data_IF_104398041687
#
_entry.id   IF_104398041687
#
_cell.length_a   1.000
_cell.length_b   1.000
_cell.length_c   1.000
_cell.angle_alpha   90.00
_cell.angle_beta   90.00
_cell.angle_gamma   90.00
#
_symmetry.space_group_name_H-M   'P 1'
#
loop_
_entity.id
_entity.type
_entity.pdbx_description
1 polymer ?
#
# COMPACT_ATOMS: atom_id res chain seq x y z
N UNK A 1 1.85 14.75 23.23
CA UNK A 1 0.79 13.97 22.78
C UNK A 1 0.80 14.28 21.29
N UNK A 2 0.44 15.83 21.13
CA UNK A 2 0.53 16.11 19.94
C UNK A 2 1.70 15.72 18.89
N UNK A 3 3.19 15.63 19.22
CA UNK A 3 4.03 15.00 18.22
C UNK A 3 3.86 13.22 18.18
N UNK A 4 3.30 13.01 19.05
CA UNK A 4 2.59 11.12 18.92
C UNK A 4 1.62 11.58 18.05
N UNK A 5 0.55 12.15 17.65
CA UNK A 5 -0.26 12.11 16.42
C UNK A 5 0.68 12.13 15.35
N UNK A 6 1.55 12.71 15.56
CA UNK A 6 2.12 13.74 13.62
C UNK A 6 3.24 12.24 13.76
N UNK A 7 3.66 11.45 14.31
CA UNK A 7 4.36 10.40 14.25
C UNK A 7 3.77 9.12 13.85
N UNK A 8 2.97 8.63 14.55
CA UNK A 8 2.27 7.49 14.74
C UNK A 8 0.86 7.30 13.69
N UNK A 9 1.15 6.43 12.97
CA UNK A 9 0.01 6.00 11.75
C UNK A 9 -1.28 5.66 12.60
N UNK A 10 -1.42 4.54 14.14
CA UNK A 10 -2.07 4.85 15.27
C UNK A 10 -2.69 5.71 15.87
N UNK A 11 -2.08 7.22 15.92
CA UNK A 11 -2.66 8.06 16.23
C UNK A 11 -3.90 8.56 15.87
N UNK A 12 -4.23 8.47 14.61
CA UNK A 12 -4.91 8.99 13.52
C UNK A 12 -6.31 8.37 13.79
N UNK A 13 -6.14 7.03 14.51
CA UNK A 13 -7.25 6.17 14.98
C UNK A 13 -8.10 6.86 16.13
N UNK A 14 -8.12 7.71 16.35
CA UNK A 14 -8.42 8.64 17.75
C UNK A 14 -8.97 7.95 18.95
N UNK A 15 -8.28 6.78 19.15
CA UNK A 15 -8.54 6.28 20.48
C UNK A 15 -7.39 6.68 21.86
N UNK A 16 -6.73 7.72 21.22
CA UNK A 16 -6.18 8.74 22.48
C UNK A 16 -7.38 9.64 23.29
N UNK A 17 -8.36 9.60 22.33
CA UNK A 17 -9.14 10.58 23.26
C UNK A 17 -10.54 10.29 23.87
N UNK A 18 -10.50 8.58 23.64
CA UNK A 18 -11.73 7.74 24.55
C UNK A 18 -11.65 8.41 26.03
N UNK A 19 -10.62 8.63 26.76
CA UNK A 19 -10.59 8.82 28.05
C UNK A 19 -11.29 10.38 28.05
N UNK A 20 -10.86 11.09 27.08
CA UNK A 20 -11.36 12.81 27.44
C UNK A 20 -13.11 13.05 26.52
N UNK A 21 -13.58 11.80 26.52
CA UNK A 21 -14.88 11.59 25.22
C UNK A 21 -16.26 12.18 26.77
N UNK A 22 -16.12 11.89 27.64
CA UNK A 22 -17.00 11.74 28.84
C UNK A 22 -17.07 13.33 28.92
N UNK A 23 -16.04 13.81 28.72
CA UNK A 23 -15.52 15.47 29.58
C UNK A 23 -15.82 16.23 27.96
N UNK A 24 -15.53 15.86 26.85
CA UNK A 24 -16.03 16.40 25.97
C UNK A 24 -17.33 16.40 25.68
N UNK A 25 -18.09 15.35 25.58
CA UNK A 25 -19.30 14.89 25.71
C UNK A 25 -20.28 15.76 26.73
N UNK A 26 -19.82 16.26 27.86
CA UNK A 26 -20.70 17.15 28.91
C UNK A 26 -20.44 18.30 28.51
N UNK A 27 -19.10 19.16 27.95
CA UNK A 27 -18.58 20.21 27.22
C UNK A 27 -19.75 20.55 25.90
N UNK A 28 -19.64 19.87 25.16
CA UNK A 28 -20.53 20.20 24.04
C UNK A 28 -21.50 20.37 24.18
N UNK A 29 -22.76 19.37 25.28
CA UNK A 29 -23.88 19.65 25.66
C UNK A 29 -24.11 20.34 26.75
N UNK A 30 -23.14 20.66 27.31
CA UNK A 30 -22.90 21.88 28.55
C UNK A 30 -23.39 23.56 27.33
N UNK A 31 -22.58 24.00 26.17
CA UNK A 31 -22.80 24.37 25.23
C UNK A 31 -23.66 24.68 24.51
N UNK A 32 -23.98 23.86 23.99
CA UNK A 32 -25.34 23.27 23.25
C UNK A 32 -26.25 23.66 23.77
N UNK A 33 -26.54 23.42 25.32
CA UNK A 33 -27.50 23.99 26.07
C UNK A 33 -27.21 25.59 26.25
N UNK A 34 -27.00 25.83 26.58
CA UNK A 34 -26.37 27.41 27.00
C UNK A 34 -26.67 28.26 25.27
N UNK A 35 -26.42 27.65 24.36
CA UNK A 35 -26.81 28.10 22.84
C UNK A 35 -28.04 28.17 22.59
N UNK A 36 -28.97 27.06 22.93
CA UNK A 36 -30.36 26.78 22.95
C UNK A 36 -31.24 27.80 23.57
N UNK A 37 -30.56 28.24 24.84
CA UNK A 37 -30.92 29.25 25.60
C UNK A 37 -31.38 30.57 25.38
N UNK A 38 -29.88 30.88 24.56
CA UNK A 38 -30.23 31.91 24.23
C UNK A 38 -30.39 32.38 22.67
N UNK A 39 -31.13 31.52 22.14
CA UNK A 39 -32.10 31.30 20.91
C UNK A 39 -33.41 31.17 21.39
N UNK A 40 -34.14 32.34 21.31
CA UNK A 40 -35.71 32.05 21.86
C UNK A 40 -36.18 31.35 20.79
N UNK A 41 -36.94 30.01 21.24
CA UNK A 41 -37.11 29.10 20.93
C UNK A 41 -38.29 29.81 21.37
N UNK A 42 -39.57 29.37 20.15
CA UNK A 42 -41.13 29.22 20.36
C UNK A 42 -41.84 28.52 21.65
N UNK A 43 -42.67 29.02 22.11
CA UNK A 43 -43.31 28.39 23.60
C UNK A 43 -43.27 26.71 23.00
N UNK A 44 -42.62 25.78 24.54
CA UNK A 44 -42.61 24.49 23.85
C UNK A 44 -44.01 23.55 23.75
N UNK A 45 -44.15 22.28 23.27
CA UNK A 45 -45.22 21.93 22.96
C UNK A 45 -45.58 21.04 24.45
N UNK A 46 -46.42 21.08 24.99
CA UNK A 46 -47.50 21.01 26.18
C UNK A 46 -46.33 20.14 27.46
N UNK A 47 -46.13 18.99 27.06
CA UNK A 47 -45.38 18.34 28.15
C UNK A 47 -43.39 18.42 28.49
N UNK A 48 -43.29 19.22 27.63
CA UNK A 48 -41.69 19.28 28.12
C UNK A 48 -40.97 20.73 28.59
N UNK A 49 -40.64 20.64 29.61
CA UNK A 49 -40.65 21.89 30.81
C UNK A 49 -39.09 22.69 30.59
N UNK A 50 -38.89 22.44 29.68
CA UNK A 50 -37.29 23.30 29.43
C UNK A 50 -36.35 22.92 28.44
N UNK A 51 -36.19 24.37 27.33
CA UNK A 51 -35.00 24.18 26.04
C UNK A 51 -33.96 22.82 26.21
N UNK A 52 -33.81 22.15 27.78
CA UNK A 52 -32.70 20.93 27.77
C UNK A 52 -33.03 19.75 27.06
N UNK A 53 -34.40 19.71 27.62
CA UNK A 53 -35.14 18.04 27.41
C UNK A 53 -35.40 18.56 26.06
N UNK A 54 -35.39 19.24 24.82
CA UNK A 54 -35.69 19.42 23.48
C UNK A 54 -34.56 19.01 22.88
N UNK A 55 -33.08 19.26 23.73
CA UNK A 55 -31.74 19.23 22.86
C UNK A 55 -31.61 18.07 23.22
N UNK A 56 -31.64 17.55 24.46
CA UNK A 56 -31.54 15.82 24.85
C UNK A 56 -32.02 15.12 23.71
N UNK A 57 -33.78 15.21 23.45
CA UNK A 57 -34.38 14.57 22.60
C UNK A 57 -33.64 14.51 21.09
N UNK A 58 -32.99 15.94 20.52
CA UNK A 58 -32.42 16.18 19.10
C UNK A 58 -31.21 15.27 19.18
N UNK A 59 -30.67 15.57 19.88
CA UNK A 59 -29.04 14.56 20.35
C UNK A 59 -29.51 13.36 20.05
N UNK A 60 -30.65 12.81 20.65
CA UNK A 60 -30.59 11.66 20.92
C UNK A 60 -31.41 10.42 19.68
N UNK A 61 -32.10 11.33 19.31
CA UNK A 61 -32.51 11.18 17.63
C UNK A 61 -31.26 10.93 16.85
N UNK A 62 -30.76 12.26 16.76
CA UNK A 62 -29.25 12.24 15.82
C UNK A 62 -28.44 11.35 16.10
N UNK A 63 -28.34 10.83 17.54
CA UNK A 63 -27.09 9.46 17.38
C UNK A 63 -27.70 8.25 17.19
N UNK A 64 -28.75 8.26 17.46
CA UNK A 64 -29.80 6.67 17.01
C UNK A 64 -29.95 6.81 15.96
N UNK A 65 -30.17 7.87 14.88
CA UNK A 65 -30.19 7.87 13.41
C UNK A 65 -28.83 7.50 12.70
N UNK A 66 -27.57 8.12 13.23
CA UNK A 66 -26.10 7.96 13.01
C UNK A 66 -25.81 6.70 13.02
N UNK A 67 -26.43 5.79 14.73
CA UNK A 67 -25.79 4.72 14.63
C UNK A 67 -26.32 3.85 14.09
N UNK A 68 -28.20 3.81 13.68
CA UNK A 68 -28.65 3.26 12.67
C UNK A 68 -27.68 2.96 11.13
N UNK A 69 -27.61 4.60 10.71
CA UNK A 69 -26.42 4.74 9.70
C UNK A 69 -25.53 4.08 9.39
N UNK A 70 -24.71 4.07 10.31
CA UNK A 70 -23.60 3.40 10.73
C UNK A 70 -23.60 1.53 10.80
N UNK A 71 -24.02 1.09 11.39
CA UNK A 71 -24.21 0.22 11.03
C UNK A 71 -25.68 -1.17 10.14
N UNK A 72 -25.92 -0.18 9.29
CA UNK A 72 -26.47 -0.66 7.98
C UNK A 72 -26.01 -0.02 6.93
N UNK A 73 -25.72 1.25 6.93
CA UNK A 73 -25.06 1.58 5.61
C UNK A 73 -23.38 1.48 5.46
N UNK A 74 -23.24 1.33 6.42
CA UNK A 74 -21.60 1.01 6.20
C UNK A 74 -20.75 -0.28 6.65
N UNK A 75 -21.42 -0.49 8.12
CA UNK A 75 -20.82 -1.66 8.82
C UNK A 75 -21.49 -3.42 8.16
N UNK A 76 -22.59 -3.07 7.48
CA UNK A 76 -23.51 -4.19 7.25
C UNK A 76 -22.95 -4.62 5.99
N UNK A 77 -22.34 -3.41 4.77
CA UNK A 77 -22.22 -3.26 4.02
C UNK A 77 -20.43 -4.30 4.16
N UNK A 78 -19.74 -3.23 4.73
CA UNK A 78 -18.41 -3.78 5.15
C UNK A 78 -17.95 -5.50 5.64
N UNK A 79 -19.35 -6.13 6.21
CA UNK A 79 -19.42 -7.19 6.34
C UNK A 79 -19.81 -8.03 5.78
N UNK A 80 -20.08 -7.87 4.67
CA UNK A 80 -21.00 -8.71 3.99
C UNK A 80 -20.04 -9.52 2.92
N UNK A 81 -20.54 -11.05 3.18
CA UNK A 81 -20.11 -12.12 2.01
C UNK A 81 -20.16 -11.40 1.10
N UNK A 82 -19.41 -12.62 -0.09
CA UNK A 82 -19.10 -11.78 -1.59
C UNK A 82 -20.45 -12.47 -2.06
N UNK A 83 -20.68 -11.45 -3.32
CA UNK A 83 -21.48 -11.93 -4.31
C UNK A 83 -21.82 -13.26 -4.53
N UNK A 84 -23.04 -13.35 -4.76
CA UNK A 84 -23.14 -15.03 -5.23
C UNK A 84 -23.31 -14.77 -7.47
N UNK A 85 -22.60 -15.76 -7.81
CA UNK A 85 -22.57 -15.57 -9.16
C UNK A 85 -23.68 -17.05 -9.58
N UNK A 86 -24.63 -16.76 -11.09
CA UNK A 86 -25.38 -18.09 -11.30
C UNK A 86 -24.45 -19.08 -11.92
N UNK A 87 -25.06 -20.10 -12.17
CA UNK A 87 -24.13 -21.23 -12.67
C UNK A 87 -23.83 -21.37 -14.26
N UNK A 88 -25.40 -20.24 -14.98
CA UNK A 88 -24.89 -20.02 -16.65
C UNK A 88 -24.71 -18.87 -16.51
N UNK A 89 -23.71 -17.64 -15.63
CA UNK A 89 -23.03 -16.67 -16.13
C UNK A 89 -22.31 -16.66 -16.82
N UNK A 90 -22.04 -15.65 -17.38
CA UNK A 90 -21.04 -15.86 -18.50
C UNK A 90 -19.68 -14.60 -17.40
N UNK A 91 -18.74 -15.64 -17.79
CA UNK A 91 -17.17 -15.01 -16.92
C UNK A 91 -16.31 -14.62 -18.51
N UNK A 92 -15.55 -13.10 -18.27
CA UNK A 92 -15.05 -12.48 -18.84
C UNK A 92 -13.68 -13.49 -19.14
N UNK A 93 -13.20 -13.88 -18.59
CA UNK A 93 -11.78 -14.60 -18.98
C UNK A 93 -12.15 -15.88 -17.98
N UNK A 94 -12.56 -17.17 -18.50
CA UNK A 94 -12.87 -18.58 -18.24
C UNK A 94 -11.45 -19.18 -17.56
N UNK A 95 -11.21 -19.98 -16.79
CA UNK A 95 -9.85 -20.54 -16.55
C UNK A 95 -10.83 -22.32 -16.36
N UNK A 96 -11.62 -22.34 -15.72
CA UNK A 96 -11.70 -23.49 -14.82
C UNK A 96 -10.56 -24.82 -14.24
N UNK A 97 -9.58 -23.85 -13.64
CA UNK A 97 -8.64 -24.41 -12.76
C UNK A 97 -8.64 -24.74 -11.74
N UNK A 98 -7.99 -25.95 -10.70
CA UNK A 98 -8.90 -26.66 -9.86
C UNK A 98 -7.52 -26.51 -8.78
N UNK A 99 -8.21 -26.09 -7.47
CA UNK A 99 -7.33 -25.50 -6.59
C UNK A 99 -7.47 -26.89 -5.44
N UNK A 100 -6.59 -27.90 -5.42
CA UNK A 100 -6.57 -29.15 -4.68
C UNK A 100 -8.28 -29.84 -5.19
N UNK A 101 -8.85 -30.37 -4.61
CA UNK A 101 -10.07 -30.96 -4.29
C UNK A 101 -11.04 -29.53 -3.72
N UNK A 102 -10.85 -29.05 -3.46
CA UNK A 102 -11.70 -28.01 -2.80
C UNK A 102 -12.51 -26.76 -3.88
N UNK A 103 -11.75 -26.25 -4.75
CA UNK A 103 -12.73 -25.33 -5.49
C UNK A 103 -11.87 -25.50 -6.56
N UNK A 104 -12.60 -24.46 -7.55
CA UNK A 104 -12.51 -23.97 -8.99
C UNK A 104 -12.65 -22.79 -8.83
N UNK A 105 -11.87 -21.98 -9.72
CA UNK A 105 -11.76 -21.09 -10.36
C UNK A 105 -12.29 -20.86 -11.74
N UNK A 106 -13.91 -20.06 -12.00
CA UNK A 106 -14.25 -20.83 -12.83
C UNK A 106 -13.88 -19.40 -14.37
N UNK A 107 -12.97 -18.38 -13.57
CA UNK A 107 -12.42 -17.17 -14.20
C UNK A 107 -12.32 -16.18 -13.18
N UNK A 108 -12.04 -15.37 -14.25
CA UNK A 108 -11.56 -13.71 -13.37
C UNK A 108 -12.05 -12.76 -14.79
N UNK A 109 -12.00 -11.06 -13.62
CA UNK A 109 -12.70 -10.04 -14.77
C UNK A 109 -11.22 -9.18 -13.73
N UNK A 110 -10.51 -8.15 -14.78
CA UNK A 110 -9.23 -7.66 -14.65
C UNK A 110 -10.40 -6.26 -14.59
N UNK A 111 -10.21 -5.10 -14.27
CA UNK A 111 -11.01 -3.69 -14.08
C UNK A 111 -9.25 -3.33 -15.53
N UNK A 112 -8.56 -3.51 -15.41
CA UNK A 112 -7.36 -2.82 -15.99
C UNK A 112 -6.48 -3.79 -16.56
N UNK A 113 -5.48 -3.58 -17.19
CA UNK A 113 -4.27 -4.79 -17.75
C UNK A 113 -3.14 -3.74 -18.11
N UNK A 114 -3.05 -2.11 -17.41
CA UNK A 114 -2.00 -1.64 -17.53
C UNK A 114 -1.95 -0.53 -15.76
N UNK A 115 -1.10 -0.48 -15.07
CA UNK A 115 -0.92 -0.31 -13.92
C UNK A 115 0.16 0.83 -14.09
N UNK A 116 0.24 1.58 -13.07
CA UNK A 116 1.16 2.65 -12.64
C UNK A 116 1.57 2.78 -11.59
N UNK A 117 2.60 3.51 -11.04
CA UNK A 117 3.24 3.45 -10.03
C UNK A 117 1.82 4.53 -8.83
N UNK A 118 2.06 3.89 -7.79
CA UNK A 118 0.71 4.18 -6.86
C UNK A 118 -0.32 3.92 -6.98
N UNK A 119 -0.80 3.20 -8.28
CA UNK A 119 -2.15 2.84 -8.66
C UNK A 119 -2.77 1.80 -7.88
N UNK A 120 -3.75 1.28 -8.40
CA UNK A 120 -4.72 0.24 -7.98
C UNK A 120 -4.84 -0.54 -9.16
N UNK A 121 -4.85 -1.82 -8.78
CA UNK A 121 -5.92 -2.77 -9.80
C UNK A 121 -6.65 -4.24 -8.81
N UNK A 122 -8.21 -3.88 -9.84
CA UNK A 122 -9.19 -4.59 -9.04
C UNK A 122 -9.08 -5.90 -10.05
N UNK A 123 -9.37 -7.05 -9.12
CA UNK A 123 -9.02 -8.68 -9.59
C UNK A 123 -10.63 -9.15 -8.82
N UNK A 124 -11.39 -9.66 -9.78
CA UNK A 124 -12.83 -10.06 -9.18
C UNK A 124 -12.43 -11.85 -9.61
N UNK A 125 -12.28 -12.52 -8.81
CA UNK A 125 -12.43 -13.86 -8.91
C UNK A 125 -13.63 -14.92 -8.93
N UNK A 126 -14.18 -15.70 -9.69
CA UNK A 126 -15.17 -16.33 -9.53
C UNK A 126 -15.05 -18.01 -9.01
N UNK A 127 -15.38 -18.07 -8.07
CA UNK A 127 -15.19 -19.04 -7.43
C UNK A 127 -16.69 -20.16 -7.53
N UNK A 128 -16.03 -21.35 -7.47
CA UNK A 128 -16.84 -22.69 -7.21
C UNK A 128 -16.57 -23.38 -6.29
N UNK A 129 -17.07 -24.10 -4.97
CA UNK A 129 -16.68 -24.97 -4.22
C UNK A 129 -17.03 -26.28 -4.42
N UNK A 130 -16.18 -27.67 -4.15
CA UNK A 130 -16.45 -28.28 -4.98
C UNK A 130 -16.59 -29.13 -3.77
N UNK A 131 -15.78 -29.20 -2.33
CA UNK A 131 -16.03 -29.61 -1.04
C UNK A 131 -15.70 -28.54 0.12
N UNK A 132 -15.93 -28.70 1.16
CA UNK A 132 -15.45 -27.88 2.61
C UNK A 132 -14.07 -28.34 2.86
N UNK A 133 -12.90 -27.56 2.25
CA UNK A 133 -11.80 -27.18 3.10
C UNK A 133 -11.62 -27.83 4.70
N UNK A 134 -10.21 -28.42 5.18
CA UNK A 134 -10.47 -28.96 6.29
C UNK A 134 -9.99 -27.53 7.25
N UNK A 135 -9.74 -26.14 6.61
CA UNK A 135 -9.22 -25.14 7.28
C UNK A 135 -9.23 -23.97 6.75
N UNK A 136 -8.71 -22.98 7.46
CA UNK A 136 -8.80 -21.75 5.92
C UNK A 136 -7.76 -21.55 5.59
N UNK A 137 -7.74 -21.56 4.45
CA UNK A 137 -6.60 -20.40 3.23
C UNK A 137 -6.49 -19.41 3.08
N UNK A 138 -5.89 -18.57 3.15
CA UNK A 138 -5.22 -17.11 2.36
C UNK A 138 -5.04 -17.58 0.82
N UNK A 139 -5.91 -17.08 0.11
CA UNK A 139 -5.69 -16.12 -0.58
C UNK A 139 -4.40 -15.42 -1.26
N UNK A 140 -3.32 -15.42 -2.12
CA UNK A 140 -2.59 -14.31 -2.50
C UNK A 140 -2.90 -14.28 -3.90
N UNK A 141 -2.73 -12.80 -4.02
CA UNK A 141 -2.24 -12.08 -5.28
C UNK A 141 -1.22 -11.51 -5.29
N UNK A 142 -0.51 -12.03 -6.13
CA UNK A 142 1.04 -11.41 -6.35
C UNK A 142 1.42 -11.15 -7.89
N UNK A 143 1.62 -9.74 -8.04
CA UNK A 143 2.24 -9.30 -9.32
C UNK A 143 3.97 -9.50 -8.86
N UNK A 144 4.49 -10.23 -10.18
CA UNK A 144 5.80 -10.29 -10.56
C UNK A 144 6.61 -9.71 -11.61
N UNK A 145 7.76 -9.02 -11.66
CA UNK A 145 8.36 -8.19 -12.52
C UNK A 145 8.61 -9.19 -13.48
N UNK A 146 8.44 -9.37 -14.68
CA UNK A 146 9.28 -10.01 -15.74
C UNK A 146 10.66 -10.42 -15.56
N UNK A 147 11.01 -9.17 -15.86
CA UNK A 147 12.95 -8.90 -15.95
C UNK A 147 13.54 -9.52 -15.04
N UNK A 148 12.79 -9.12 -13.65
CA UNK A 148 13.71 -8.92 -12.17
C UNK A 148 13.44 -10.14 -11.63
N UNK A 149 12.07 -10.68 -11.91
CA UNK A 149 11.83 -12.05 -10.97
C UNK A 149 11.01 -11.42 -9.92
N UNK A 150 10.92 -10.04 -9.33
CA UNK A 150 10.95 -9.45 -8.33
C UNK A 150 9.40 -9.64 -7.50
N UNK A 151 8.75 -10.00 -6.60
CA UNK A 151 7.49 -9.44 -6.26
C UNK A 151 7.29 -7.72 -6.48
N UNK A 152 6.50 -7.72 -6.89
CA UNK A 152 6.14 -6.11 -6.79
C UNK A 152 5.27 -5.41 -6.50
N UNK A 153 4.15 -6.36 -6.17
CA UNK A 153 2.75 -5.57 -5.36
C UNK A 153 2.24 -7.23 -5.03
N UNK A 154 1.66 -7.07 -4.16
CA UNK A 154 1.11 -8.34 -3.56
C UNK A 154 -0.35 -8.13 -2.98
N UNK A 155 -1.12 -8.86 -2.59
CA UNK A 155 -1.91 -8.91 -1.15
C UNK A 155 -2.85 -10.30 -1.23
N UNK A 156 -2.41 -10.51 0.25
CA UNK A 156 -2.66 -11.97 1.26
C UNK A 156 -3.70 -11.75 1.95
N UNK A 157 -4.58 -12.31 1.70
CA UNK A 157 -6.12 -12.48 2.45
C UNK A 157 -6.99 -13.53 2.72
N UNK A 158 -7.49 -13.64 3.81
CA UNK A 158 -8.89 -14.70 3.73
C UNK A 158 -9.95 -14.26 2.82
N UNK A 159 -10.34 -15.13 1.76
CA UNK A 159 -11.36 -14.98 0.73
C UNK A 159 -12.79 -14.15 1.31
N UNK A 160 -13.27 -13.34 0.37
CA UNK A 160 -14.21 -12.53 0.85
C UNK A 160 -13.71 -10.92 1.84
N UNK A 161 -12.21 -10.98 1.54
CA UNK A 161 -11.48 -10.01 2.69
C UNK A 161 -11.98 -10.54 4.26
N UNK A 162 -11.91 -11.20 4.59
CA UNK A 162 -12.00 -12.27 5.69
C UNK A 162 -13.58 -12.41 5.93
N UNK A 163 -14.17 -12.24 5.39
CA UNK A 163 -16.04 -12.28 5.34
C UNK A 163 -16.25 -13.58 5.25
N UNK A 164 -16.05 -14.15 4.23
CA UNK A 164 -16.04 -15.28 3.63
C UNK A 164 -15.19 -16.44 3.83
N UNK A 165 -14.64 -16.67 5.14
CA UNK A 165 -12.85 -17.42 5.05
C UNK A 165 -13.46 -18.85 4.67
N UNK A 166 -12.23 -20.30 4.05
CA UNK A 166 -12.81 -21.09 3.35
C UNK A 166 -13.17 -21.98 4.17
N UNK A 167 -13.02 -21.86 5.35
CA UNK A 167 -13.58 -22.94 6.52
C UNK A 167 -15.72 -22.67 6.52
N UNK A 168 -15.18 -21.90 5.84
CA UNK A 168 -17.29 -21.51 5.81
C UNK A 168 -17.68 -22.05 4.74
N UNK A 169 -17.03 -22.77 3.90
CA UNK A 169 -17.52 -22.45 2.51
C UNK A 169 -18.30 -23.98 2.14
N UNK A 170 -19.15 -23.67 1.64
CA UNK A 170 -20.20 -25.09 1.49
C UNK A 170 -20.01 -25.88 0.24
N UNK A 171 -20.17 -27.29 -0.17
CA UNK A 171 -20.13 -27.76 -1.61
C UNK A 171 -21.28 -27.09 -2.82
N UNK A 172 -21.20 -26.75 -3.75
CA UNK A 172 -22.07 -25.60 -4.42
C UNK A 172 -22.01 -24.70 -4.58
N UNK A 173 -21.55 -23.84 -3.25
CA UNK A 173 -21.13 -22.49 -3.23
C UNK A 173 -20.47 -21.70 -4.43
N UNK A 174 -20.86 -20.64 -5.02
CA UNK A 174 -20.22 -19.76 -5.96
C UNK A 174 -20.57 -18.15 -5.90
N UNK A 175 -19.36 -18.00 -5.88
CA UNK A 175 -19.25 -16.29 -5.30
C UNK A 175 -18.23 -15.49 -5.85
N UNK A 176 -18.15 -14.19 -6.19
CA UNK A 176 -17.24 -13.55 -6.60
C UNK A 176 -16.26 -12.49 -5.52
N UNK A 177 -14.55 -12.62 -5.21
CA UNK A 177 -14.01 -12.53 -4.60
C UNK A 177 -13.19 -11.07 -5.30
N UNK A 178 -13.42 -10.40 -4.96
CA UNK A 178 -13.01 -8.99 -5.54
C UNK A 178 -11.42 -8.52 -4.49
N UNK A 179 -10.58 -8.75 -5.17
CA UNK A 179 -9.32 -7.95 -4.58
C UNK A 179 -9.33 -6.83 -5.32
N UNK A 180 -8.53 -5.87 -4.39
CA UNK A 180 -7.81 -4.61 -4.59
C UNK A 180 -6.12 -4.86 -4.85
N UNK A 181 -5.28 -4.52 -5.22
CA UNK A 181 -3.73 -4.27 -4.99
C UNK A 181 -3.31 -3.37 -5.46
N UNK A 182 -2.62 -2.61 -4.48
CA UNK A 182 -1.86 -1.60 -4.67
C UNK A 182 -0.15 -1.83 -4.93
N UNK A 183 -0.42 -0.96 -6.32
CA UNK A 183 1.06 -0.98 -6.49
C UNK A 183 1.78 0.29 -5.82
N UNK A 184 2.97 0.03 -5.17
CA UNK A 184 4.31 1.08 -4.80
C UNK A 184 4.10 2.15 -5.91
N UNK A 185 4.43 3.62 -5.16
CA UNK A 185 4.78 4.85 -5.57
C UNK A 185 6.51 4.52 -6.35
N UNK A 186 7.30 3.60 -6.04
CA UNK A 186 8.37 3.71 -6.04
C UNK A 186 8.75 2.42 -7.34
N UNK A 187 7.85 1.83 -7.68
CA UNK A 187 7.72 0.78 -8.80
C UNK A 187 8.30 0.95 -10.17
N UNK A 188 9.11 0.23 -10.50
CA UNK A 188 9.64 0.38 -11.45
C UNK A 188 9.35 0.78 -13.04
N UNK A 189 9.75 1.67 -14.27
CA UNK A 189 8.39 1.91 -14.66
C UNK A 189 9.27 2.22 -16.32
N UNK A 190 8.87 2.00 -17.50
CA UNK A 190 8.41 0.88 -17.49
C UNK A 190 8.51 -0.29 -17.33
N UNK A 191 7.42 -1.34 -17.98
CA UNK A 191 7.98 -2.58 -17.63
C UNK A 191 6.50 -3.86 -17.54
N UNK A 192 6.77 -4.90 -17.78
CA UNK A 192 5.69 -5.76 -17.48
C UNK A 192 5.78 -6.65 -16.57
N UNK A 193 4.65 -7.11 -15.93
CA UNK A 193 4.50 -8.17 -14.65
C UNK A 193 3.20 -9.43 -15.13
N UNK A 194 4.07 -10.93 -14.33
CA UNK A 194 2.69 -11.22 -14.16
C UNK A 194 2.09 -11.25 -13.10
N UNK A 195 0.74 -11.37 -13.48
CA UNK A 195 -0.31 -11.37 -12.47
C UNK A 195 -0.55 -12.72 -12.10
N UNK A 196 -0.62 -13.50 -10.60
CA UNK A 196 -0.65 -14.78 -10.15
C UNK A 196 -1.45 -14.91 -8.74
N UNK A 197 -2.35 -15.68 -8.91
CA UNK A 197 -3.17 -15.92 -7.73
C UNK A 197 -2.28 -17.84 -7.34
N UNK A 198 -3.05 -17.98 -5.67
CA UNK A 198 -2.77 -19.31 -5.20
C UNK A 198 -3.49 -19.00 -4.05
N UNK A 199 -3.53 -20.47 -3.15
CA UNK A 199 -4.06 -20.44 -1.76
C UNK A 199 -3.56 -21.31 -0.88
N UNK A 200 -3.07 -20.92 0.18
CA UNK A 200 -2.27 -20.98 1.13
C UNK A 200 -2.41 -21.61 2.64
N UNK A 201 -2.05 -22.47 3.20
CA UNK A 201 -2.12 -22.72 4.66
C UNK A 201 -1.46 -22.09 5.22
N UNK A 202 -1.83 -20.88 6.59
CA UNK A 202 -0.95 -20.45 7.15
C UNK A 202 -0.42 -20.92 8.18
N UNK A 203 0.61 -20.41 8.76
CA UNK A 203 1.26 -21.20 9.94
C UNK A 203 2.58 -22.07 9.63
N UNK A 204 3.27 -22.42 10.70
CA UNK A 204 4.49 -23.02 10.88
C UNK A 204 4.81 -23.94 9.84
N UNK A 205 3.71 -24.72 9.51
CA UNK A 205 3.95 -25.42 8.64
C UNK A 205 3.27 -25.15 7.39
N UNK A 206 3.23 -23.95 6.68
CA UNK A 206 2.70 -23.36 5.32
C UNK A 206 3.04 -23.97 4.84
N UNK A 207 1.65 -24.13 3.45
CA UNK A 207 2.06 -25.18 2.19
C UNK A 207 1.10 -24.17 1.18
N UNK A 208 1.35 -24.36 -0.19
CA UNK A 208 0.16 -24.04 -0.81
C UNK A 208 -0.07 -24.69 -1.84
N UNK A 209 -1.69 -24.83 -2.22
CA UNK A 209 -2.23 -25.70 -2.78
C UNK A 209 -1.81 -26.01 -4.02
N UNK A 210 -2.25 -27.57 -4.74
CA UNK A 210 -1.72 -27.53 -6.35
C UNK A 210 -2.55 -27.21 -6.83
N UNK A 211 -2.51 -26.63 -8.13
CA UNK A 211 -3.77 -26.55 -9.30
C UNK A 211 -3.59 -27.33 -9.96
N UNK A 212 -4.53 -27.58 -10.86
CA UNK A 212 -4.54 -28.53 -11.71
C UNK A 212 -5.28 -27.87 -13.20
N UNK A 213 -5.24 -28.13 -14.32
CA UNK A 213 -5.90 -27.98 -15.47
C UNK A 213 -7.08 -29.00 -15.09
N UNK A 214 -8.37 -28.76 -16.06
CA UNK A 214 -9.98 -29.50 -16.31
C UNK A 214 -9.14 -30.92 -16.65
N UNK A 215 -8.24 -31.00 -17.21
CA UNK A 215 -7.74 -32.48 -17.89
C UNK A 215 -7.00 -32.88 -16.69
N UNK A 216 -6.85 -32.22 -15.47
CA UNK A 216 -5.82 -33.01 -14.48
C UNK A 216 -4.33 -32.69 -14.40
N UNK A 217 -3.99 -32.12 -15.42
CA UNK A 217 -2.65 -31.54 -15.73
C UNK A 217 -1.97 -30.30 -14.43
N UNK A 218 -1.35 -30.80 -14.01
CA UNK A 218 -0.91 -30.09 -12.75
C UNK A 218 0.05 -29.03 -13.29
N UNK A 219 -0.48 -27.71 -13.07
CA UNK A 219 -0.16 -26.24 -13.19
C UNK A 219 1.04 -25.96 -12.01
N UNK A 220 1.43 -26.38 -11.29
CA UNK A 220 1.74 -26.03 -9.78
C UNK A 220 0.86 -25.07 -9.40
N UNK A 221 1.91 -24.29 -8.51
CA UNK A 221 0.64 -23.82 -6.73
C UNK A 221 1.08 -22.45 -6.61
N UNK A 222 0.76 -21.76 -8.12
CA UNK A 222 0.83 -20.68 -8.78
C UNK A 222 -0.10 -20.86 -10.01
N UNK A 223 -1.54 -19.88 -10.12
CA UNK A 223 -2.27 -19.74 -11.51
C UNK A 223 -1.35 -18.08 -12.26
N UNK A 224 -1.08 -18.70 -13.05
CA UNK A 224 -0.71 -17.14 -13.78
C UNK A 224 -2.15 -17.06 -14.16
N UNK A 225 -2.84 -15.54 -14.34
CA UNK A 225 -3.76 -15.03 -14.86
C UNK A 225 -3.56 -14.41 -16.00
N UNK A 226 -2.89 -13.27 -15.98
CA UNK A 226 -2.53 -12.42 -17.34
C UNK A 226 -0.88 -11.48 -17.17
N UNK A 227 -0.90 -10.79 -17.94
CA UNK A 227 0.37 -9.52 -18.06
C UNK A 227 -0.54 -8.67 -17.85
N UNK A 228 0.19 -7.92 -16.95
CA UNK A 228 0.14 -6.44 -16.73
C UNK A 228 1.36 -5.42 -16.90
N UNK A 229 0.82 -4.48 -17.81
CA UNK A 229 1.88 -3.77 -18.45
C UNK A 229 2.22 -2.43 -17.39
N UNK A 230 3.44 -2.59 -16.61
CA UNK A 230 3.68 -1.04 -15.91
C UNK A 230 4.00 0.32 -16.62
N UNK A 231 3.06 1.04 -16.78
CA UNK A 231 3.34 2.31 -17.83
C UNK A 231 4.05 3.51 -16.87
N UNK A 232 4.52 3.82 -17.53
CA UNK A 232 4.93 5.36 -16.97
C UNK A 232 3.67 6.15 -16.81
N UNK A 233 4.08 7.08 -15.56
CA UNK A 233 3.08 8.56 -15.27
C UNK A 233 3.55 9.67 -16.32
N UNK A 234 2.58 10.06 -16.51
CA UNK A 234 2.56 11.34 -17.85
C UNK A 234 3.52 12.28 -16.83
N UNK A 235 4.58 12.44 -16.82
CA UNK A 235 5.01 13.58 -15.83
C UNK A 235 5.87 14.60 -16.72
N UNK A 236 4.98 15.08 -17.78
CA UNK A 236 5.92 16.42 -18.66
C UNK A 236 5.58 17.47 -17.88
N UNK A 237 6.78 18.27 -17.05
CA UNK A 237 6.70 19.64 -16.69
C UNK A 237 6.52 21.10 -17.53
N UNK A 238 5.69 21.59 -17.25
CA UNK A 238 5.70 22.87 -17.47
C UNK A 238 6.80 23.22 -18.31
N UNK A 239 8.48 23.12 -17.74
CA UNK A 239 9.61 23.63 -18.06
C UNK A 239 9.87 22.13 -19.44
N UNK A 240 9.26 21.32 -19.45
CA UNK A 240 9.05 20.28 -20.66
C UNK A 240 10.46 18.83 -19.84
N UNK A 241 10.63 19.57 -18.39
CA UNK A 241 11.48 18.13 -18.05
C UNK A 241 10.57 16.83 -18.31
N UNK A 242 11.27 15.76 -18.08
CA UNK A 242 11.13 14.33 -17.69
C UNK A 242 11.96 13.93 -17.05
N UNK A 243 11.35 12.91 -16.17
CA UNK A 243 12.33 11.96 -14.72
C UNK A 243 11.73 10.69 -14.98
N UNK A 244 12.62 9.55 -15.68
CA UNK A 244 12.15 8.42 -15.05
C UNK A 244 11.87 8.50 -13.86
N UNK A 245 11.12 6.90 -13.74
CA UNK A 245 10.62 6.74 -12.28
C UNK A 245 10.10 7.59 -11.37
N UNK A 246 9.09 8.64 -11.77
CA UNK A 246 8.77 9.63 -11.09
C UNK A 246 8.31 9.37 -9.67
N UNK A 247 8.51 10.29 -9.06
CA UNK A 247 8.75 10.57 -7.77
C UNK A 247 8.02 11.60 -6.69
N UNK A 248 7.25 11.42 -5.80
CA UNK A 248 7.11 12.92 -5.20
C UNK A 248 7.57 13.00 -3.37
N UNK A 249 8.60 12.25 -3.19
CA UNK A 249 9.21 12.11 -1.59
C UNK A 249 9.71 13.04 -1.32
N UNK A 250 9.01 13.92 -0.22
CA UNK A 250 9.63 14.76 0.46
C UNK A 250 10.24 14.90 2.08
N UNK A 251 11.66 14.95 1.75
CA UNK A 251 12.76 15.19 3.11
C UNK A 251 12.61 16.41 3.77
N UNK A 252 11.85 15.78 4.72
CA UNK A 252 12.51 17.19 5.89
C UNK A 252 11.60 18.79 5.51
N UNK A 253 11.20 18.60 4.03
CA UNK A 253 10.76 20.06 3.68
C UNK A 253 12.26 20.74 3.32
N UNK A 254 12.86 19.96 2.70
CA UNK A 254 14.28 20.54 2.04
C UNK A 254 14.54 20.13 0.58
N UNK A 255 14.67 18.99 0.57
CA UNK A 255 14.48 18.41 -0.62
C UNK A 255 13.34 17.78 -0.93
N UNK A 256 13.57 17.72 -2.26
CA UNK A 256 12.13 16.70 -2.50
C UNK A 256 13.15 15.45 -3.96
N UNK A 257 12.77 14.45 -3.34
CA UNK A 257 13.16 13.33 -4.82
C UNK A 257 12.16 12.94 -5.53
N UNK A 258 12.24 13.71 -6.59
CA UNK A 258 11.46 13.74 -8.08
C UNK A 258 11.46 12.64 -8.80
N UNK A 259 12.69 11.63 -8.92
CA UNK A 259 13.00 10.29 -9.54
C UNK A 259 14.10 9.64 -9.72
N UNK A 260 14.30 8.31 -10.22
CA UNK A 260 15.04 7.76 -9.87
C UNK A 260 15.30 6.84 -11.31
N UNK A 261 17.03 6.50 -11.07
CA UNK A 261 17.11 5.42 -12.16
C UNK A 261 18.30 4.84 -11.93
N UNK A 262 17.75 3.16 -12.79
CA UNK A 262 19.16 2.54 -12.39
C UNK A 262 19.75 2.37 -13.80
N UNK A 263 21.10 2.24 -13.91
CA UNK A 263 21.97 1.74 -14.76
C UNK A 263 21.44 0.32 -15.78
N UNK A 264 20.70 -0.39 -15.00
CA UNK A 264 20.42 -2.08 -15.17
C UNK A 264 20.30 -2.49 -13.66
N UNK A 265 18.50 -3.42 -13.99
CA UNK A 265 18.01 -4.12 -13.12
C UNK A 265 18.12 -5.29 -12.58
N UNK A 266 18.92 -6.30 -13.69
CA UNK A 266 19.63 -7.34 -13.48
C UNK A 266 20.96 -7.34 -13.46
N UNK A 267 22.04 -7.89 -12.24
CA UNK A 267 22.99 -8.06 -12.33
C UNK A 267 24.07 -9.36 -12.14
N UNK A 268 24.94 -9.27 -12.56
CA UNK A 268 26.31 -10.60 -11.85
C UNK A 268 26.80 -9.94 -10.34
N UNK A 269 27.09 -11.16 -9.51
CA UNK A 269 28.09 -10.87 -8.55
C UNK A 269 29.58 -10.04 -9.20
N UNK A 270 30.08 -8.85 -8.83
CA UNK A 270 31.01 -8.34 -9.15
C UNK A 270 30.97 -7.00 -10.08
N UNK A 271 29.80 -7.23 -10.55
CA UNK A 271 29.15 -6.00 -11.48
C UNK A 271 28.85 -4.69 -10.75
N UNK A 272 28.68 -3.80 -11.45
CA UNK A 272 28.71 -2.02 -10.54
C UNK A 272 26.92 -1.75 -10.66
N UNK A 273 26.40 -1.30 -9.88
CA UNK A 273 25.23 -0.45 -10.29
C UNK A 273 25.17 1.13 -10.60
N UNK A 274 24.75 1.62 -10.77
CA UNK A 274 24.74 2.94 -11.16
C UNK A 274 23.23 3.23 -10.77
N UNK A 275 23.01 3.88 -9.52
CA UNK A 275 21.92 4.47 -9.02
C UNK A 275 21.55 6.45 -9.49
N UNK A 276 20.79 6.44 -10.27
CA UNK A 276 20.94 8.22 -10.38
C UNK A 276 19.56 8.54 -10.01
N UNK A 277 19.53 9.83 -9.24
CA UNK A 277 18.64 10.21 -8.03
C UNK A 277 18.27 11.63 -8.56
N UNK A 278 17.39 12.16 -8.86
CA UNK A 278 17.16 13.63 -9.23
C UNK A 278 16.31 14.29 -7.93
N UNK A 279 17.30 15.10 -7.79
CA UNK A 279 16.39 16.29 -6.35
C UNK A 279 16.59 17.54 -6.65
N UNK A 280 14.99 17.53 -6.19
CA UNK A 280 14.65 19.11 -5.88
C UNK A 280 15.00 20.02 -4.60
N UNK A 281 15.45 21.03 -4.93
CA UNK A 281 15.30 22.22 -3.58
C UNK A 281 14.37 22.56 -3.28
N UNK A 282 13.39 22.46 -2.27
CA UNK A 282 12.38 23.22 -1.84
C UNK A 282 11.99 24.43 -1.13
N UNK A 283 13.47 24.62 -0.16
CA UNK A 283 13.21 25.79 0.00
C UNK A 283 15.21 26.93 -0.41
N UNK A 284 15.27 27.62 -0.05
CA UNK A 284 16.70 28.39 -0.47
C UNK A 284 17.90 28.15 1.15
N UNK A 285 18.78 27.88 0.25
CA UNK A 285 20.42 27.11 1.32
C UNK A 285 19.52 26.24 2.26
N UNK A 286 18.77 25.35 1.62
CA UNK A 286 18.63 23.74 2.26
C UNK A 286 20.34 24.25 3.48
N UNK A 287 20.21 23.17 4.45
CA UNK A 287 21.39 22.38 4.94
C UNK A 287 22.50 21.33 4.21
N UNK A 288 23.81 21.38 4.21
CA UNK A 288 24.30 20.30 3.34
C UNK A 288 24.56 19.01 3.98
N UNK A 289 23.88 18.19 2.94
CA UNK A 289 23.38 16.59 3.03
C UNK A 289 24.31 15.65 2.29
N UNK A 290 24.69 14.70 3.07
CA UNK A 290 25.09 13.35 2.19
C UNK A 290 24.46 12.39 2.36
N UNK A 291 23.77 12.25 0.64
CA UNK A 291 23.15 10.75 0.19
C UNK A 291 23.64 9.85 0.36
N UNK A 292 22.91 9.09 0.87
CA UNK A 292 22.85 7.68 1.37
C UNK A 292 21.81 6.74 0.34
N UNK A 293 22.99 5.48 -0.79
CA UNK A 293 22.35 4.93 -1.58
C UNK A 293 23.25 3.46 -0.93
N UNK A 294 22.18 2.53 -0.59
CA UNK A 294 22.87 1.21 0.05
C UNK A 294 21.83 0.29 -0.66
N UNK A 295 22.25 -1.20 -0.58
CA UNK A 295 21.84 -2.57 -1.04
C UNK A 295 21.74 -3.08 0.31
N UNK A 296 20.51 -3.80 0.45
CA UNK A 296 19.76 -4.40 1.64
C UNK A 296 19.21 -5.55 0.53
N UNK A 297 19.00 -6.94 1.91
CA UNK A 297 18.32 -8.30 1.29
C UNK A 297 17.22 -7.66 2.25
N UNK A 298 15.85 -7.82 1.67
CA UNK A 298 15.02 -8.32 1.93
C UNK A 298 14.63 -9.06 3.86
N UNK A 299 13.83 -8.68 3.93
CA UNK A 299 12.98 -7.36 4.55
C UNK A 299 13.71 -6.24 4.90
N UNK A 300 14.92 -6.09 4.46
CA UNK A 300 16.22 -5.09 4.76
C UNK A 300 15.28 -3.83 6.63
N UNK A 301 15.49 -4.85 7.44
CA UNK A 301 14.99 -4.32 8.78
C UNK A 301 16.03 -3.68 9.44
N UNK A 302 15.61 -2.36 10.04
CA UNK A 302 16.90 -1.66 10.69
C UNK A 302 18.40 -1.97 11.56
N UNK A 303 17.95 -3.51 11.73
CA UNK A 303 19.06 -3.85 12.68
C UNK A 303 19.57 -4.61 11.62
N UNK A 304 19.53 -4.94 10.07
CA UNK A 304 20.47 -5.66 9.26
C UNK A 304 20.91 -4.77 8.72
N UNK A 305 22.78 -5.12 8.76
CA UNK A 305 23.12 -4.01 8.29
C UNK A 305 23.07 -3.82 6.52
N UNK A 306 23.22 -2.64 6.00
CA UNK A 306 23.79 -2.88 4.46
C UNK A 306 24.96 -3.54 3.79
N UNK A 307 24.54 -4.15 2.88
CA UNK A 307 25.75 -5.38 1.69
C UNK A 307 26.49 -4.25 1.26
N UNK A 308 26.33 -3.20 0.56
CA UNK A 308 27.38 -2.25 0.36
C UNK A 308 26.39 -1.03 -0.22
N UNK A 309 27.20 0.08 0.50
CA UNK A 309 26.90 1.62 0.33
C UNK A 309 27.59 2.74 -0.22
N UNK A 310 26.58 3.91 -1.03
CA UNK A 310 27.63 4.91 -1.14
C UNK A 310 26.98 5.68 -0.05
N UNK A 311 27.47 6.80 0.06
CA UNK A 311 27.40 7.53 1.42
C UNK A 311 28.34 8.94 0.86
N UNK A 312 27.70 10.03 0.08
CA UNK A 312 28.58 11.18 -0.38
C UNK A 312 27.67 12.25 -1.05
N UNK A 313 28.56 13.30 -0.76
CA UNK A 313 27.75 14.60 -0.98
C UNK A 313 27.11 14.58 -2.67
N UNK A 314 26.64 15.39 -2.96
CA UNK A 314 26.14 15.47 -4.37
C UNK A 314 26.73 15.69 -5.23
N UNK A 315 27.44 15.20 -6.44
CA UNK A 315 28.98 15.30 -7.21
C UNK A 315 28.83 17.04 -7.69
N UNK A 316 27.20 17.07 -7.65
CA UNK A 316 27.17 18.90 -8.34
C UNK A 316 27.43 19.62 -8.08
N UNK A 317 27.23 19.81 -6.43
CA UNK A 317 27.70 20.96 -5.72
C UNK A 317 26.87 20.27 -3.92
N UNK A 318 27.09 21.14 -2.77
CA UNK A 318 26.59 20.91 -2.03
C UNK A 318 25.00 21.42 -1.64
N UNK A 319 24.37 21.30 -1.67
CA UNK A 319 23.38 20.91 -0.78
C UNK A 319 22.60 22.42 -0.78
N UNK A 320 23.37 23.10 0.07
CA UNK A 320 22.96 24.60 0.61
C UNK A 320 23.36 25.97 -0.47
N UNK A 321 24.04 25.21 -1.50
CA UNK A 321 24.09 25.68 -2.92
C UNK A 321 23.11 25.81 -3.62
N UNK A 322 21.89 25.42 -3.86
CA UNK A 322 20.80 24.85 -4.76
C UNK A 322 19.88 25.84 -4.55
N UNK A 323 19.43 26.39 -5.82
CA UNK A 323 18.05 27.33 -5.76
C UNK A 323 17.05 26.80 -5.84
N UNK A 324 16.04 27.16 -5.14
CA UNK A 324 14.51 26.63 -5.03
C UNK A 324 13.95 26.36 -6.43
N UNK A 325 13.35 24.77 -6.82
CA UNK A 325 12.80 24.03 -8.07
C UNK A 325 14.23 24.13 -8.78
N UNK A 326 15.49 23.98 -8.28
CA UNK A 326 16.45 23.16 -9.43
C UNK A 326 16.09 21.82 -9.39
N UNK A 327 16.43 21.04 -10.34
CA UNK A 327 16.45 19.84 -9.93
C UNK A 327 18.01 19.60 -10.41
N UNK A 328 18.75 18.69 -9.69
CA UNK A 328 19.60 18.21 -9.65
C UNK A 328 20.03 16.41 -9.97
N UNK A 329 20.41 15.94 -10.96
CA UNK A 329 20.95 14.77 -10.86
C UNK A 329 22.16 14.42 -10.12
N UNK A 330 22.20 13.46 -9.61
CA UNK A 330 23.03 12.75 -8.22
C UNK A 330 23.28 11.18 -8.65
N UNK A 331 24.25 10.83 -9.08
CA UNK A 331 24.76 9.38 -9.46
C UNK A 331 25.64 8.06 -8.19
N UNK A 332 25.41 7.75 -7.68
CA UNK A 332 25.41 6.83 -6.69
C UNK A 332 26.16 5.28 -7.76
N UNK A 333 27.46 4.73 -7.18
CA UNK A 333 27.94 3.44 -7.73
C UNK A 333 27.79 2.37 -6.61
N UNK A 334 27.83 1.68 -6.55
CA UNK A 334 27.68 0.33 -6.05
C UNK A 334 27.94 -0.65 -6.68
N UNK A 335 29.46 -1.04 -5.93
CA UNK A 335 29.75 -2.43 -5.84
C UNK A 335 29.07 -3.69 -5.34
N UNK A 336 28.69 -4.94 -6.27
CA UNK A 336 27.78 -5.87 -5.82
C UNK A 336 28.93 -6.45 -5.41
N UNK A 337 29.44 -7.06 -4.05
CA UNK A 337 30.07 -8.07 -3.79
C UNK A 337 29.96 -9.12 -4.66
N UNK A 338 30.98 -9.82 -4.78
CA UNK A 338 31.55 -11.06 -5.80
C UNK A 338 30.98 -12.34 -5.54
N UNK A 339 30.66 -12.00 -3.90
CA UNK A 339 30.18 -13.22 -3.23
C UNK A 339 28.60 -13.40 -2.86
N UNK A 340 28.03 -12.40 -3.24
CA UNK A 340 26.59 -11.96 -3.06
C UNK A 340 25.53 -13.13 -3.66
N UNK A 341 24.86 -13.97 -2.97
CA UNK A 341 24.10 -15.15 -3.58
C UNK A 341 22.87 -14.99 -4.27
N UNK A 342 22.65 -15.13 -5.71
CA UNK A 342 21.75 -15.28 -6.33
C UNK A 342 20.71 -14.77 -5.61
N UNK A 343 19.56 -13.60 -5.93
CA UNK A 343 18.45 -13.41 -5.31
C UNK A 343 17.97 -11.91 -5.73
N UNK A 344 16.82 -11.58 -4.95
CA UNK A 344 16.46 -10.17 -4.93
C UNK A 344 16.52 -9.12 -4.23
N UNK A 345 17.11 -7.83 -4.47
CA UNK A 345 17.74 -7.53 -3.39
C UNK A 345 17.26 -5.49 -3.37
N UNK A 346 17.09 -4.81 -2.46
CA UNK A 346 16.63 -3.98 -2.32
C UNK A 346 17.43 -2.67 -2.36
N UNK A 347 17.15 -1.78 -2.94
CA UNK A 347 17.98 -0.52 -2.54
C UNK A 347 17.23 0.60 -1.94
N UNK A 348 18.20 1.43 -1.22
CA UNK A 348 17.89 1.93 0.12
C UNK A 348 17.96 3.96 -0.07
N UNK A 349 17.32 4.62 -0.33
CA UNK A 349 17.99 5.92 -0.33
C UNK A 349 17.55 6.81 1.21
N UNK A 350 18.82 7.14 1.74
CA UNK A 350 18.54 8.38 3.19
C UNK A 350 19.23 9.35 2.70
N UNK A 351 18.54 10.72 3.27
CA UNK A 351 19.31 12.31 3.12
C UNK A 351 19.80 12.27 4.59
N UNK A 352 21.24 12.39 4.92
CA UNK A 352 21.63 12.33 6.19
C UNK A 352 22.38 13.73 6.08
N UNK A 353 22.17 14.48 7.05
CA UNK A 353 22.84 15.78 7.57
C UNK A 353 24.27 16.01 7.84
N UNK A 354 24.75 16.51 6.85
CA UNK A 354 26.37 16.81 6.93
C UNK A 354 27.37 16.69 8.48
N UNK A 355 26.52 17.53 9.16
CA UNK A 355 26.70 18.11 10.25
C UNK A 355 26.62 16.97 11.58
N UNK A 356 25.41 16.83 11.92
CA UNK A 356 24.72 15.77 12.83
C UNK A 356 24.56 14.20 12.65
N UNK A 357 25.03 13.79 11.51
CA UNK A 357 24.88 12.51 10.83
C UNK A 357 23.92 11.94 10.81
N UNK A 358 22.66 12.45 11.39
CA UNK A 358 21.20 12.03 11.55
C UNK A 358 20.49 12.26 10.13
N UNK A 359 19.71 10.61 9.96
CA UNK A 359 19.30 10.63 8.55
C UNK A 359 17.43 11.98 9.11
N UNK A 360 17.34 12.49 7.83
CA UNK A 360 16.58 12.87 7.88
C UNK A 360 14.59 12.53 7.57
N UNK A 361 14.13 12.97 7.91
CA UNK A 361 12.73 11.96 7.93
C UNK A 361 11.85 12.28 6.60
N UNK A 362 11.01 11.47 6.09
CA UNK A 362 10.16 11.34 4.98
C UNK A 362 8.88 12.17 5.78
N UNK A 363 8.61 12.99 4.87
CA UNK A 363 7.26 13.57 5.07
C UNK A 363 5.88 13.41 4.38
N UNK A 364 5.08 13.32 4.87
CA UNK A 364 3.42 12.60 4.30
C UNK A 364 3.21 14.22 4.04
N UNK A 365 1.86 14.14 2.88
CA UNK A 365 1.69 15.44 2.39
C UNK A 365 0.78 16.22 3.44
N UNK A 366 0.35 15.31 4.62
CA UNK A 366 -0.56 15.77 5.78
C UNK A 366 0.53 16.29 7.17
N UNK A 367 1.81 16.26 6.73
CA UNK A 367 2.87 16.79 7.62
C UNK A 367 3.38 15.58 8.39
N UNK A 368 3.01 14.28 8.40
CA UNK A 368 3.56 13.33 9.53
C UNK A 368 4.54 12.67 8.72
N UNK A 369 5.85 12.21 9.83
CA UNK A 369 6.86 11.76 9.60
C UNK A 369 6.78 9.97 9.36
N UNK A 370 6.51 9.58 7.99
CA UNK A 370 6.64 8.42 7.00
C UNK A 370 7.96 7.11 7.99
N UNK A 371 8.95 7.83 7.18
CA UNK A 371 10.58 6.94 7.61
C UNK A 371 11.33 7.93 7.68
N UNK A 372 12.46 7.52 7.61
CA UNK A 372 13.87 7.65 7.35
C UNK A 372 14.81 7.66 6.21
N UNK A 373 14.07 6.10 5.81
CA UNK A 373 14.58 5.64 4.33
C UNK A 373 13.60 5.32 3.31
N UNK A 374 14.25 5.44 1.86
CA UNK A 374 13.80 5.20 1.13
C UNK A 374 13.31 3.77 0.55
N UNK A 375 12.36 2.81 0.02
CA UNK A 375 12.96 1.67 -0.26
C UNK A 375 12.14 2.31 -1.85
N UNK A 376 13.20 2.08 -2.82
CA UNK A 376 13.11 2.01 -4.21
C UNK A 376 12.67 0.34 -4.62
N UNK A 377 12.73 0.74 -6.13
CA UNK A 377 12.28 -0.74 -6.67
C UNK A 377 13.44 -1.76 -6.50
N UNK A 378 13.27 -3.20 -6.78
CA UNK A 378 14.02 -4.14 -6.12
C UNK A 378 14.87 -4.56 -7.22
N UNK A 379 16.36 -5.09 -7.62
CA UNK A 379 16.78 -5.51 -8.13
C UNK A 379 17.22 -7.06 -8.13
N UNK A 380 17.63 -7.15 -9.89
CA UNK A 380 18.02 -9.32 -9.49
C UNK A 380 19.76 -9.41 -9.41
N UNK A 381 20.01 -10.14 -8.95
CA UNK A 381 21.36 -10.86 -8.73
C UNK A 381 21.18 -12.24 -9.47
N UNK A 382 22.16 -11.93 -10.65
CA UNK A 382 22.10 -13.79 -11.02
C UNK A 382 23.29 -14.48 -11.37
N UNK A 383 23.67 -15.63 -11.77
CA UNK A 383 25.00 -16.65 -11.80
C UNK A 383 25.60 -15.55 -13.13
#
# INVERSE_FOLDING_TARGET
MFNYLLVSPAGAMGRFFFPALPALALLTFYGLSAWVDLVRMPKPISNLQSPVSYLAIVVNVGMATLTIVAIFGYLAAAFAEPEPFAADATIPNPSNAQFDSFAILRGYELDETTLQPGGYLTLDLYWEVINQPPGNFLLFVHLIDDETGTLIAQRDTHPGLGNFPSSQWQPGDRFVDSIRIHASETMYVPGNATLSIGLYAPGENSYRLGIAAPDGTFLGDALPLGEITIAEVDNWREDGRFFPNLLNQNFFNDLRLTGYEYSQRVLAPGETLAVTLYWEALRPAPPDYLVEVSLCQPPCADWMPALTTSLAPPQSAPTSGWPPGQVVADTHTLLIDPNLPPGSYSIHVALIDAVTKAPQNIVAEDGHYIDDRLLLADIRIQP
#
